data_IF_495512616223
#
_entry.id   IF_495512616223
#
_cell.length_a   1.000
_cell.length_b   1.000
_cell.length_c   1.000
_cell.angle_alpha   90.00
_cell.angle_beta   90.00
_cell.angle_gamma   90.00
#
_symmetry.space_group_name_H-M   'P 1'
#
loop_
_entity.id
_entity.type
_entity.pdbx_description
1 polymer ?
#
# COMPACT_ATOMS: atom_id res chain seq x y z
N UNK A 1 -1.19 -12.03 26.44
CA UNK A 1 -1.88 -12.76 24.98
C UNK A 1 -0.84 -12.76 24.21
N UNK A 2 -0.42 -13.75 23.54
CA UNK A 2 0.31 -14.07 22.57
C UNK A 2 -0.37 -14.33 21.10
N UNK A 3 -0.52 -13.09 20.68
CA UNK A 3 -1.00 -12.84 19.30
C UNK A 3 0.00 -13.16 18.41
N UNK A 4 0.07 -14.61 17.95
CA UNK A 4 0.44 -15.01 16.83
C UNK A 4 0.03 -14.60 15.36
N UNK A 5 0.20 -13.09 15.17
CA UNK A 5 0.16 -12.81 14.10
C UNK A 5 1.23 -12.90 12.69
N UNK A 6 0.56 -13.38 11.92
CA UNK A 6 0.73 -14.25 10.41
C UNK A 6 1.15 -12.88 9.51
N UNK A 7 1.70 -11.76 10.56
CA UNK A 7 2.62 -10.63 9.01
C UNK A 7 2.94 -10.52 8.22
N UNK A 8 2.48 -10.37 6.35
CA UNK A 8 3.42 -10.74 5.53
C UNK A 8 4.01 -9.24 5.17
N UNK A 9 4.82 -9.36 4.52
CA UNK A 9 5.43 -8.04 4.03
C UNK A 9 4.89 -8.05 2.51
N UNK A 10 4.26 -6.69 2.08
CA UNK A 10 3.96 -7.01 1.08
C UNK A 10 4.74 -5.46 0.03
N UNK A 11 5.71 -5.95 -0.54
CA UNK A 11 6.76 -4.43 -1.59
C UNK A 11 5.71 -4.79 -2.91
N UNK A 12 5.74 -3.49 -2.87
CA UNK A 12 5.22 -3.31 -4.28
C UNK A 12 5.60 -2.18 -5.08
N UNK A 13 6.40 -2.93 -6.72
CA UNK A 13 7.35 -1.54 -7.40
C UNK A 13 6.71 -1.54 -8.32
N UNK A 14 6.25 -0.03 -8.69
CA UNK A 14 6.12 0.88 -9.52
C UNK A 14 6.83 1.53 -10.32
N UNK A 15 6.66 2.08 -11.48
CA UNK A 15 6.92 3.19 -12.33
C UNK A 15 6.22 4.72 -11.82
N UNK A 16 7.30 5.30 -11.30
CA UNK A 16 6.74 6.90 -10.94
C UNK A 16 5.70 7.60 -12.06
N UNK A 17 5.92 7.31 -13.16
CA UNK A 17 5.25 7.73 -14.22
C UNK A 17 3.42 7.47 -14.25
N UNK A 18 3.54 5.73 -13.53
CA UNK A 18 1.95 5.24 -13.59
C UNK A 18 1.37 5.80 -12.93
N UNK A 19 0.21 5.97 -13.75
CA UNK A 19 -1.08 6.66 -13.61
C UNK A 19 -2.11 5.66 -13.51
N UNK A 20 -3.19 6.16 -12.58
CA UNK A 20 -4.10 5.45 -12.57
C UNK A 20 -5.56 6.54 -12.27
N UNK A 21 -6.64 6.50 -12.99
CA UNK A 21 -7.74 7.34 -13.29
C UNK A 21 -7.38 8.84 -13.41
N UNK A 22 -5.88 8.97 -14.07
CA UNK A 22 -5.41 10.47 -13.94
C UNK A 22 -4.21 10.67 -12.82
N UNK A 23 -4.78 10.70 -11.94
CA UNK A 23 -3.49 10.76 -10.67
C UNK A 23 -2.54 9.79 -10.65
N UNK A 24 -1.19 10.07 -10.06
CA UNK A 24 -0.19 8.97 -9.61
C UNK A 24 -0.58 8.03 -9.09
N UNK A 25 -0.17 7.04 -9.66
CA UNK A 25 -0.31 5.16 -8.83
C UNK A 25 0.17 5.29 -7.71
N UNK A 26 1.01 5.44 -6.83
CA UNK A 26 1.41 5.23 -5.78
C UNK A 26 0.72 6.07 -4.32
N UNK A 27 -0.01 7.11 -5.18
CA UNK A 27 -1.41 8.02 -4.29
C UNK A 27 -2.40 7.25 -3.87
N UNK A 28 -3.33 6.67 -5.10
CA UNK A 28 -4.12 6.02 -5.20
C UNK A 28 -3.59 4.38 -4.37
N UNK A 29 -2.52 3.86 -4.77
CA UNK A 29 -2.58 2.39 -3.79
C UNK A 29 -2.40 2.58 -2.48
N UNK A 30 -2.04 3.95 -1.62
CA UNK A 30 -1.87 4.57 -0.26
C UNK A 30 -3.48 4.92 0.03
N UNK A 31 -4.28 5.37 -0.77
CA UNK A 31 -5.69 6.04 -0.54
C UNK A 31 -6.41 4.24 0.14
N UNK A 32 -6.78 3.22 -1.11
CA UNK A 32 -6.78 2.08 -1.40
C UNK A 32 -6.51 1.13 0.15
N UNK A 33 -4.93 1.14 0.27
CA UNK A 33 -4.35 0.44 1.29
C UNK A 33 -5.30 0.92 2.62
N UNK A 34 -5.40 2.09 2.68
CA UNK A 34 -5.90 2.98 3.97
C UNK A 34 -7.58 2.92 4.20
N UNK A 35 -8.52 2.72 3.21
CA UNK A 35 -9.51 1.82 2.70
C UNK A 35 -9.43 0.50 3.33
N UNK A 36 -8.64 -0.05 3.23
CA UNK A 36 -9.04 -1.52 2.88
C UNK A 36 -8.25 -1.80 4.99
N UNK A 37 -7.78 -0.77 5.61
CA UNK A 37 -7.60 -1.10 6.95
C UNK A 37 -5.97 -1.59 7.06
N UNK A 38 -5.33 -1.31 5.92
CA UNK A 38 -3.62 -2.16 6.20
C UNK A 38 -3.27 -1.08 7.75
N UNK A 39 -2.41 -1.87 8.07
CA UNK A 39 -1.53 -1.47 9.78
C UNK A 39 -0.88 -0.46 9.15
N UNK A 40 -0.39 -0.42 8.20
CA UNK A 40 0.77 0.45 7.44
C UNK A 40 1.05 0.39 6.17
N UNK A 41 1.60 1.73 5.29
CA UNK A 41 2.83 1.70 4.51
C UNK A 41 3.42 2.67 4.35
N UNK A 42 4.57 2.30 4.11
CA UNK A 42 5.61 2.80 3.47
C UNK A 42 5.95 3.18 2.07
N UNK A 43 6.40 4.25 1.60
CA UNK A 43 6.74 4.46 0.39
C UNK A 43 7.83 4.75 0.31
N UNK A 44 8.68 4.67 -0.99
CA UNK A 44 10.53 4.58 -0.82
C UNK A 44 10.96 5.49 -2.28
#
# INVERSE_FOLDING_TARGET
MNLQRDCKILKIYICEDAKYKGHNLYHALIEKMAEIGMAGVTVT
#
